data_IF_601042548750
#
_entry.id   IF_601042548750
#
_cell.length_a   1.000
_cell.length_b   1.000
_cell.length_c   1.000
_cell.angle_alpha   90.00
_cell.angle_beta   90.00
_cell.angle_gamma   90.00
#
_symmetry.space_group_name_H-M   'P 1'
#
loop_
_entity.id
_entity.type
_entity.pdbx_description
1 polymer ?
#
# COMPACT_ATOMS: atom_id res chain seq x y z
N UNK A 1 33.73 -6.95 14.27
CA UNK A 1 32.42 -6.10 13.39
C UNK A 1 31.77 -6.41 13.76
N UNK A 2 30.48 -6.04 14.26
CA UNK A 2 29.00 -6.82 14.32
C UNK A 2 28.68 -6.21 12.93
N UNK A 3 27.96 -7.36 12.59
CA UNK A 3 27.22 -7.64 11.48
C UNK A 3 26.62 -6.46 10.80
N UNK A 4 25.64 -5.53 10.58
CA UNK A 4 24.64 -4.33 10.22
C UNK A 4 23.36 -4.85 10.85
N UNK A 5 22.86 -4.68 11.79
CA UNK A 5 21.60 -5.19 11.98
C UNK A 5 21.12 -4.64 10.71
N UNK A 6 20.37 -5.96 10.32
CA UNK A 6 19.60 -6.03 9.18
C UNK A 6 18.37 -4.96 9.89
N UNK A 7 18.10 -4.03 8.88
CA UNK A 7 16.55 -2.91 9.38
C UNK A 7 15.63 -3.38 9.56
N UNK A 8 14.54 -2.51 9.72
CA UNK A 8 13.19 -2.70 9.68
C UNK A 8 12.77 -2.79 7.93
N UNK A 9 12.01 -3.13 7.52
CA UNK A 9 11.65 -2.93 6.06
C UNK A 9 9.88 -3.32 6.45
N UNK A 10 9.59 -1.79 5.80
CA UNK A 10 7.90 -1.58 5.96
C UNK A 10 7.41 -1.97 4.41
N UNK A 11 6.32 -1.76 3.89
CA UNK A 11 4.97 -1.71 3.06
C UNK A 11 3.76 -1.85 2.79
N UNK A 12 3.39 -0.58 2.12
CA UNK A 12 1.64 -0.92 1.95
C UNK A 12 1.07 -0.29 0.51
N UNK A 13 0.31 -1.56 0.06
CA UNK A 13 -0.11 -1.70 -1.42
C UNK A 13 -1.43 -0.29 -1.39
N UNK A 14 -1.51 0.24 -2.45
CA UNK A 14 -2.76 0.99 -3.01
C UNK A 14 -3.54 0.17 -4.29
N UNK A 15 -4.52 -0.04 -4.35
CA UNK A 15 -5.53 -1.01 -5.63
C UNK A 15 -6.39 -0.33 -6.54
N UNK A 16 -6.90 -0.67 -7.12
CA UNK A 16 -7.63 -0.21 -8.44
C UNK A 16 -8.87 -1.30 -8.45
N UNK A 17 -9.69 -0.85 -9.24
CA UNK A 17 -10.40 -2.21 -8.94
C UNK A 17 -10.17 -2.92 -10.40
N UNK A 18 -10.40 -4.55 -10.28
CA UNK A 18 -10.42 -4.94 -11.44
C UNK A 18 -11.70 -5.05 -11.85
N UNK A 19 -11.47 -5.26 -13.49
CA UNK A 19 -12.30 -5.77 -14.43
C UNK A 19 -13.13 -7.16 -14.49
N UNK A 20 -14.43 -6.89 -13.28
CA UNK A 20 -15.23 -8.07 -12.52
C UNK A 20 -16.04 -8.82 -13.18
N UNK A 21 -16.60 -10.11 -13.61
CA UNK A 21 -17.95 -10.39 -13.96
C UNK A 21 -19.17 -9.75 -13.52
N UNK A 22 -20.13 -9.87 -13.85
CA UNK A 22 -21.25 -9.46 -13.90
C UNK A 22 -21.67 -10.05 -12.58
N UNK A 23 -22.35 -9.97 -11.33
CA UNK A 23 -22.87 -10.32 -10.87
C UNK A 23 -22.05 -11.62 -9.52
N UNK A 24 -20.81 -11.12 -9.47
CA UNK A 24 -19.43 -11.81 -8.43
C UNK A 24 -19.66 -10.41 -7.39
N UNK A 25 -19.66 -10.96 -5.94
CA UNK A 25 -19.54 -10.31 -5.29
C UNK A 25 -18.16 -9.65 -4.92
N UNK A 26 -17.88 -8.54 -4.31
CA UNK A 26 -16.49 -7.85 -3.92
C UNK A 26 -16.13 -8.79 -2.58
N UNK A 27 -14.57 -9.19 -2.74
CA UNK A 27 -14.20 -10.12 -2.27
C UNK A 27 -12.49 -9.17 -1.88
N UNK A 28 -12.35 -8.80 -0.84
CA UNK A 28 -11.03 -8.05 -0.38
C UNK A 28 -9.88 -8.91 -0.73
N UNK A 29 -10.06 -10.20 -0.11
CA UNK A 29 -9.05 -11.11 -0.35
C UNK A 29 -8.80 -11.84 -1.68
N UNK A 30 -9.48 -11.67 -2.36
CA UNK A 30 -9.24 -12.16 -4.15
C UNK A 30 -8.60 -11.16 -4.45
N UNK A 31 -7.49 -11.35 -4.85
CA UNK A 31 -6.55 -11.04 -5.80
C UNK A 31 -7.35 -10.66 -7.61
N UNK A 32 -8.43 -11.27 -8.28
CA UNK A 32 -9.07 -11.12 -9.16
C UNK A 32 -9.67 -10.40 -8.98
N UNK A 33 -10.29 -9.38 -8.07
CA UNK A 33 -10.90 -8.49 -7.68
C UNK A 33 -10.54 -6.93 -7.88
N UNK A 34 -8.94 -6.47 -7.55
CA UNK A 34 -8.34 -5.76 -7.42
C UNK A 34 -7.17 -5.58 -8.81
N UNK A 35 -6.56 -4.85 -8.71
CA UNK A 35 -5.42 -4.65 -9.46
C UNK A 35 -4.10 -3.49 -8.79
N UNK A 36 -3.24 -3.90 -8.55
CA UNK A 36 -2.16 -2.90 -8.08
C UNK A 36 -1.89 -1.80 -8.78
N UNK A 37 -1.69 -0.94 -8.41
CA UNK A 37 -1.92 0.40 -7.97
C UNK A 37 -0.50 1.59 -7.98
N UNK A 38 0.08 1.36 -6.49
CA UNK A 38 0.87 1.85 -6.06
C UNK A 38 1.50 0.96 -5.21
N UNK A 39 3.03 0.99 -4.60
CA UNK A 39 3.35 0.22 -3.06
C UNK A 39 3.91 1.36 -2.76
N UNK A 40 4.06 1.73 -1.49
CA UNK A 40 4.55 2.50 -1.03
C UNK A 40 6.29 1.90 -0.12
N UNK A 41 7.14 1.43 -0.39
CA UNK A 41 8.27 0.78 0.48
C UNK A 41 9.19 1.70 1.46
N UNK A 42 9.53 1.32 2.21
CA UNK A 42 10.48 2.09 3.54
C UNK A 42 11.70 1.00 4.26
N UNK A 43 12.39 1.85 4.39
CA UNK A 43 13.49 1.19 5.19
C UNK A 43 14.16 1.73 6.32
N UNK A 44 14.24 1.15 7.45
CA UNK A 44 14.84 2.01 8.89
C UNK A 44 16.15 1.01 9.32
N UNK A 45 17.19 1.07 9.20
CA UNK A 45 18.75 0.15 9.36
C UNK A 45 18.30 -0.04 10.95
N UNK A 46 17.93 1.59 12.03
CA UNK A 46 18.06 1.08 13.52
C UNK A 46 17.28 1.59 13.97
N UNK A 47 16.38 1.65 15.16
CA UNK A 47 15.46 2.53 15.68
C UNK A 47 16.35 3.87 15.92
N UNK A 48 15.28 4.79 15.40
CA UNK A 48 15.72 6.47 15.44
C UNK A 48 16.65 6.83 14.51
N UNK A 49 17.25 5.74 13.21
CA UNK A 49 17.88 6.68 11.89
C UNK A 49 16.76 7.10 10.99
N UNK A 50 17.24 7.70 10.42
CA UNK A 50 16.07 8.27 9.22
C UNK A 50 15.46 7.12 8.13
N UNK A 51 14.29 6.91 8.17
CA UNK A 51 13.54 6.14 7.13
C UNK A 51 13.41 6.84 5.86
N UNK A 52 14.38 5.78 5.04
CA UNK A 52 14.23 5.90 3.67
C UNK A 52 13.18 5.37 2.77
N UNK A 53 12.52 6.20 2.17
CA UNK A 53 11.20 5.07 1.30
C UNK A 53 11.01 5.54 -0.01
N UNK A 54 10.28 5.09 -0.68
CA UNK A 54 10.10 5.51 -2.00
C UNK A 54 8.40 5.18 -2.50
N UNK A 55 7.97 5.50 -2.93
CA UNK A 55 6.12 5.58 -3.68
C UNK A 55 6.29 5.07 -5.19
N UNK A 56 5.85 3.95 -5.35
CA UNK A 56 6.32 3.62 -7.01
C UNK A 56 5.05 3.51 -7.81
N UNK A 57 4.47 4.23 -8.35
CA UNK A 57 3.51 4.29 -9.31
C UNK A 57 3.39 3.41 -10.14
N UNK A 58 2.21 2.61 -10.55
CA UNK A 58 2.45 2.12 -11.99
C UNK A 58 1.49 3.21 -12.60
N UNK A 59 2.33 3.02 -14.01
CA UNK A 59 2.39 4.47 -14.92
C UNK A 59 1.42 4.25 -15.99
N UNK A 60 0.86 3.16 -16.31
CA UNK A 60 -0.38 2.67 -17.49
C UNK A 60 -1.51 1.80 -16.96
N UNK A 61 -2.19 1.58 -17.75
CA UNK A 61 -3.12 0.47 -17.54
C UNK A 61 -2.71 -0.80 -18.41
N UNK A 62 -3.55 -1.92 -17.92
CA UNK A 62 -2.85 -3.46 -18.27
C UNK A 62 -1.95 -4.74 -17.53
N UNK A 63 -1.60 -5.37 -17.87
CA UNK A 63 -0.50 -6.22 -16.83
C UNK A 63 1.04 -6.09 -16.74
N UNK A 64 1.42 -5.29 -18.56
CA UNK A 64 2.97 -4.89 -18.22
C UNK A 64 2.98 -4.05 -17.04
N UNK A 65 2.15 -3.16 -17.09
CA UNK A 65 2.76 -1.87 -16.37
C UNK A 65 2.08 -2.59 -14.23
N UNK A 66 1.44 -2.83 -14.40
CA UNK A 66 1.20 -3.79 -13.47
C UNK A 66 2.45 -4.72 -12.79
N UNK A 67 2.88 -5.19 -13.62
CA UNK A 67 4.35 -6.23 -13.15
C UNK A 67 5.35 -5.60 -12.95
N UNK A 68 5.72 -3.80 -13.90
CA UNK A 68 6.34 -3.10 -13.63
C UNK A 68 6.64 -2.43 -11.96
N UNK A 69 5.43 -2.07 -11.70
CA UNK A 69 5.66 -1.49 -10.35
C UNK A 69 5.59 -2.33 -9.32
N UNK A 70 5.40 -3.85 -9.42
CA UNK A 70 5.74 -5.12 -8.61
C UNK A 70 6.83 -5.37 -8.61
N UNK A 71 7.40 -5.47 -9.76
CA UNK A 71 9.14 -5.85 -10.33
C UNK A 71 10.43 -4.63 -9.25
N UNK A 72 9.58 -3.34 -9.75
CA UNK A 72 10.06 -2.26 -9.26
C UNK A 72 10.44 -2.07 -7.43
N UNK A 73 8.93 -2.66 -6.99
CA UNK A 73 9.11 -2.93 -5.75
C UNK A 73 9.81 -3.77 -5.29
N UNK A 74 10.26 -5.08 -5.06
CA UNK A 74 10.41 -6.08 -5.04
C UNK A 74 12.38 -6.04 -5.16
N UNK A 75 12.21 -5.29 -6.39
CA UNK A 75 13.99 -4.96 -6.60
C UNK A 75 14.41 -3.40 -5.74
N UNK A 76 13.45 -2.95 -5.27
CA UNK A 76 14.26 -1.82 -4.56
C UNK A 76 14.01 -2.53 -3.25
N UNK A 77 13.47 -3.15 -2.45
CA UNK A 77 13.00 -4.20 -1.03
C UNK A 77 14.40 -5.00 -1.55
N UNK A 78 14.73 -5.55 -1.95
CA UNK A 78 16.13 -6.48 -2.26
C UNK A 78 17.57 -5.47 -1.74
N UNK A 79 17.13 -4.75 -2.08
CA UNK A 79 18.16 -3.70 -2.00
C UNK A 79 18.77 -3.79 -0.94
N UNK A 80 17.53 -3.76 0.18
CA UNK A 80 17.77 -3.41 1.91
C UNK A 80 17.53 -4.94 2.15
N UNK A 81 18.24 -6.02 2.52
CA UNK A 81 17.53 -7.04 3.57
C UNK A 81 17.44 -6.58 4.65
N UNK A 82 16.11 -7.04 5.38
CA UNK A 82 15.75 -6.77 6.53
C UNK A 82 15.95 -7.71 7.59
N UNK A 83 15.88 -7.40 8.72
CA UNK A 83 15.41 -8.51 9.55
C UNK A 83 14.04 -9.22 9.75
N UNK A 84 12.84 -8.17 9.55
CA UNK A 84 11.85 -8.14 9.23
C UNK A 84 10.60 -7.26 8.57
N UNK A 85 9.95 -7.85 8.06
CA UNK A 85 8.65 -6.77 7.15
C UNK A 85 7.63 -6.61 7.91
N UNK A 86 7.47 -5.19 7.81
CA UNK A 86 6.42 -4.44 8.73
C UNK A 86 5.47 -4.26 8.44
N UNK A 87 4.17 -4.55 8.82
CA UNK A 87 2.81 -4.56 7.92
C UNK A 87 1.79 -4.11 9.01
N UNK A 88 0.67 -3.50 8.49
CA UNK A 88 -0.68 -3.52 9.25
C UNK A 88 -1.47 -3.68 7.98
N UNK A 89 -2.10 -5.34 8.86
CA UNK A 89 -2.91 -6.45 7.84
C UNK A 89 -1.96 -6.91 6.72
N UNK A 90 -0.71 -6.94 6.49
CA UNK A 90 -0.18 -7.96 5.34
C UNK A 90 -0.10 -9.23 4.87
N UNK A 91 -0.40 -9.73 6.04
CA UNK A 91 -0.71 -10.93 6.25
C UNK A 91 -2.01 -11.29 5.01
N UNK A 92 -2.71 -10.24 6.19
CA UNK A 92 -4.46 -10.34 5.46
C UNK A 92 -4.53 -9.52 4.06
N UNK A 93 -3.85 -9.25 3.32
CA UNK A 93 -4.46 -8.44 2.17
C UNK A 93 -2.80 -8.15 1.25
N UNK A 94 -1.81 -7.27 1.66
CA UNK A 94 -0.71 -7.25 1.01
C UNK A 94 0.06 -8.04 0.28
N UNK A 95 0.69 -9.20 1.05
CA UNK A 95 1.14 -10.06 0.81
C UNK A 95 0.86 -10.73 -0.33
N UNK A 96 -0.72 -11.58 -0.05
CA UNK A 96 -1.75 -12.15 -1.14
C UNK A 96 -2.13 -11.38 -2.02
N UNK A 97 -1.95 -10.21 -2.34
CA UNK A 97 -2.11 -9.28 -3.65
C UNK A 97 -0.93 -9.21 -4.42
N UNK A 98 0.23 -8.71 -3.12
CA UNK A 98 1.18 -8.88 -4.29
C UNK A 98 1.70 -9.89 -4.81
N UNK A 99 1.67 -11.17 -4.11
CA UNK A 99 1.76 -12.70 -4.86
C UNK A 99 0.95 -12.70 -6.17
N UNK A 100 -0.58 -12.31 -5.78
CA UNK A 100 -1.82 -13.29 -6.78
C UNK A 100 -1.57 -11.96 -7.64
N UNK A 101 -1.27 -10.58 -7.85
CA UNK A 101 -1.14 -9.94 -9.27
C UNK A 101 -0.05 -10.32 -9.71
N UNK A 102 0.93 -10.20 -9.12
CA UNK A 102 2.25 -10.73 -10.39
C UNK A 102 1.78 -11.95 -11.17
N UNK A 103 0.91 -13.02 -10.34
CA UNK A 103 0.94 -14.29 -10.99
C UNK A 103 -0.73 -13.72 -11.83
N UNK A 104 -1.02 -12.84 -11.85
CA UNK A 104 -3.11 -12.58 -12.17
C UNK A 104 -2.30 -11.79 -13.64
N UNK A 105 -1.12 -10.94 -13.43
CA UNK A 105 -0.49 -10.36 -14.75
C UNK A 105 0.12 -10.96 -15.97
N UNK A 106 1.00 -11.71 -14.79
CA UNK A 106 1.50 -12.71 -15.94
C UNK A 106 0.97 -13.23 -16.54
N UNK A 107 -0.06 -14.06 -16.31
CA UNK A 107 -0.69 -15.17 -16.68
C UNK A 107 -1.41 -14.28 -18.03
N UNK A 108 -2.45 -13.05 -17.81
CA UNK A 108 -2.43 -12.32 -18.62
C UNK A 108 -1.78 -12.11 -20.11
N UNK A 109 -0.50 -11.83 -19.57
CA UNK A 109 0.55 -11.50 -20.65
C UNK A 109 0.68 -12.27 -21.37
N UNK A 110 1.19 -13.70 -20.85
CA UNK A 110 1.79 -14.97 -21.09
C UNK A 110 3.19 -15.10 -21.01
N UNK A 111 3.79 -14.02 -20.62
CA UNK A 111 4.97 -13.68 -20.35
C UNK A 111 5.74 -13.40 -18.77
N UNK A 112 6.82 -12.70 -18.60
CA UNK A 112 7.21 -12.50 -17.29
C UNK A 112 7.22 -13.18 -16.17
N UNK A 113 6.57 -14.28 -16.24
CA UNK A 113 6.97 -15.24 -14.84
C UNK A 113 8.37 -15.31 -14.45
N UNK A 114 9.49 -14.80 -14.59
CA UNK A 114 10.35 -14.38 -13.73
C UNK A 114 10.01 -13.20 -12.51
N UNK A 115 9.19 -12.36 -12.55
CA UNK A 115 8.81 -11.69 -11.64
C UNK A 115 8.19 -12.56 -10.62
N UNK A 116 7.05 -12.59 -11.26
CA UNK A 116 6.65 -14.17 -9.99
C UNK A 116 7.76 -14.57 -9.24
N UNK A 117 8.22 -15.30 -10.04
CA UNK A 117 9.44 -16.31 -9.11
C UNK A 117 9.91 -15.27 -8.21
N UNK A 118 10.42 -13.92 -8.45
CA UNK A 118 11.08 -12.82 -7.62
C UNK A 118 10.02 -12.44 -6.28
N UNK A 119 8.91 -11.89 -6.76
CA UNK A 119 7.90 -11.93 -5.58
C UNK A 119 8.17 -12.99 -4.33
N UNK A 120 7.84 -14.65 -5.18
CA UNK A 120 7.78 -15.63 -4.46
C UNK A 120 9.15 -15.83 -3.47
N UNK A 121 10.03 -15.75 -4.32
CA UNK A 121 11.47 -16.05 -3.44
C UNK A 121 11.74 -14.60 -2.25
N UNK A 122 11.07 -13.23 -2.92
CA UNK A 122 10.77 -12.42 -1.63
C UNK A 122 10.15 -12.74 -0.43
N UNK A 123 9.05 -13.08 -0.71
CA UNK A 123 7.82 -13.84 0.50
C UNK A 123 8.51 -14.92 1.17
N UNK A 124 9.01 -15.82 0.46
CA UNK A 124 9.62 -17.13 0.96
C UNK A 124 10.56 -16.94 2.21
N UNK A 125 11.60 -15.40 1.73
CA UNK A 125 13.00 -15.01 2.37
C UNK A 125 12.68 -14.11 3.39
N UNK A 126 11.14 -13.46 3.51
CA UNK A 126 11.46 -12.50 4.70
C UNK A 126 10.77 -12.68 6.04
N UNK A 127 10.87 -12.81 7.36
CA UNK A 127 10.14 -12.56 8.15
C UNK A 127 8.88 -11.47 8.34
N UNK A 128 7.56 -11.78 8.34
CA UNK A 128 6.58 -11.22 8.20
C UNK A 128 6.55 -10.91 9.77
N UNK A 129 6.38 -9.03 10.51
CA UNK A 129 5.86 -8.83 11.13
C UNK A 129 4.58 -7.64 10.99
N UNK A 130 3.52 -8.61 10.65
CA UNK A 130 2.34 -7.66 10.99
C UNK A 130 1.73 -7.41 12.33
N UNK A 131 1.36 -6.02 12.09
CA UNK A 131 1.07 -5.52 13.43
C UNK A 131 -0.41 -5.34 13.90
N UNK A 132 -1.50 -5.93 12.77
CA UNK A 132 -2.46 -6.19 12.98
C UNK A 132 -3.20 -7.24 14.10
N UNK A 133 -2.90 -7.98 14.38
CA UNK A 133 -3.17 -8.98 15.03
C UNK A 133 -3.12 -8.66 16.87
N UNK A 134 -1.60 -7.85 17.16
CA UNK A 134 -1.52 -7.23 18.86
C UNK A 134 -2.69 -5.85 18.59
N UNK A 135 -2.51 -5.36 17.63
CA UNK A 135 -3.51 -3.80 17.68
C UNK A 135 -5.01 -4.47 17.87
N UNK A 136 -5.69 -5.48 17.10
CA UNK A 136 -7.10 -6.00 18.24
C UNK A 136 -7.02 -6.46 18.77
N UNK A 137 -5.62 -6.53 20.23
CA UNK A 137 -6.02 -7.40 21.06
C UNK A 137 -5.72 -5.89 21.77
N UNK A 138 -5.28 -4.92 21.73
CA UNK A 138 -4.63 -4.10 22.22
C UNK A 138 -6.08 -3.02 22.42
N UNK A 139 -6.75 -2.87 21.35
CA UNK A 139 -7.92 -1.88 21.16
C UNK A 139 -9.13 -2.37 21.72
N UNK A 140 -9.29 -3.91 21.87
CA UNK A 140 -10.42 -4.55 21.85
C UNK A 140 -11.39 -4.69 20.85
N UNK A 141 -10.87 -4.53 20.14
CA UNK A 141 -11.69 -4.09 18.42
C UNK A 141 -11.31 -5.26 17.56
N UNK A 142 -12.04 -5.97 16.87
CA UNK A 142 -12.15 -6.79 15.70
C UNK A 142 -11.19 -6.25 14.64
N UNK A 143 -11.91 -4.58 14.66
CA UNK A 143 -11.59 -3.77 13.01
C UNK A 143 -10.95 -3.12 13.32
N UNK A 144 -10.08 -2.86 14.32
CA UNK A 144 -8.98 -1.73 14.87
C UNK A 144 -8.38 -1.47 13.57
N UNK A 145 -8.30 -0.42 13.46
CA UNK A 145 -7.79 0.74 12.34
C UNK A 145 -6.47 0.39 12.60
N UNK A 146 -5.39 1.00 11.61
CA UNK A 146 -4.24 1.61 11.61
C UNK A 146 -4.07 2.81 12.66
N UNK A 147 -4.62 3.55 11.99
CA UNK A 147 -5.08 5.26 12.63
C UNK A 147 -5.45 5.32 14.33
N UNK A 148 -6.63 4.01 14.56
CA UNK A 148 -7.14 4.04 16.28
C UNK A 148 -6.31 3.21 16.83
N UNK A 149 -5.34 2.55 16.12
CA UNK A 149 -4.36 1.39 16.96
C UNK A 149 -3.08 2.74 16.84
N UNK A 150 -2.42 3.45 16.11
CA UNK A 150 -1.46 4.98 16.55
C UNK A 150 -2.19 5.76 17.17
N UNK A 151 -3.38 6.53 17.17
CA UNK A 151 -3.79 7.14 18.34
C UNK A 151 -3.63 6.53 19.80
N UNK A 152 -4.28 5.46 19.53
CA UNK A 152 -4.31 4.72 20.99
C UNK A 152 -2.99 4.47 21.79
N UNK A 153 -1.99 4.48 21.18
CA UNK A 153 -0.44 4.49 21.70
C UNK A 153 0.13 5.93 21.82
N UNK A 154 -0.18 6.83 20.70
CA UNK A 154 0.22 8.32 21.04
C UNK A 154 1.20 8.52 19.44
N UNK A 155 1.41 7.54 18.74
CA UNK A 155 1.89 7.84 17.82
C UNK A 155 1.07 8.63 16.55
N UNK A 156 2.02 9.39 15.93
CA UNK A 156 0.85 10.50 15.21
C UNK A 156 1.12 9.45 13.48
N UNK A 157 -0.32 9.51 13.20
CA UNK A 157 -0.66 9.48 11.52
C UNK A 157 -1.14 10.38 11.38
N UNK A 158 -0.41 10.95 10.30
CA UNK A 158 -0.75 11.96 9.14
C UNK A 158 -2.68 11.67 8.47
N UNK A 159 -2.83 12.55 8.82
CA UNK A 159 -4.52 12.67 7.90
C UNK A 159 -3.82 13.03 6.55
N UNK A 160 -4.50 12.00 5.13
CA UNK A 160 -4.61 13.05 3.90
C UNK A 160 -5.76 13.89 3.57
N UNK A 161 -5.74 14.96 4.41
CA UNK A 161 -7.17 15.84 4.09
C UNK A 161 -7.26 16.48 2.67
N UNK A 162 -8.42 16.00 2.03
CA UNK A 162 -9.18 16.13 0.50
C UNK A 162 -9.15 17.67 0.45
N UNK A 163 -9.29 18.36 1.49
CA UNK A 163 -9.21 19.85 1.35
C UNK A 163 -7.86 20.78 1.05
N UNK A 164 -7.23 20.03 1.05
CA UNK A 164 -5.47 20.45 0.77
C UNK A 164 -5.27 20.73 -0.59
N UNK A 165 -6.12 19.35 -1.28
CA UNK A 165 -5.82 18.87 -2.60
C UNK A 165 -6.87 19.86 -3.68
N UNK A 166 -6.73 20.30 -5.16
CA UNK A 166 -7.29 20.40 -5.52
C UNK A 166 -8.04 19.62 -6.51
N UNK A 167 -8.55 17.94 -5.97
CA UNK A 167 -8.63 17.19 -7.12
C UNK A 167 -9.87 17.59 -8.05
N UNK A 168 -9.57 16.90 -8.96
CA UNK A 168 -10.37 16.85 -10.20
C UNK A 168 -11.78 16.23 -10.42
N UNK A 169 -11.71 15.11 -9.35
CA UNK A 169 -12.85 14.35 -9.13
C UNK A 169 -13.54 14.44 -7.06
N UNK A 170 -14.45 14.33 -6.78
CA UNK A 170 -14.69 14.42 -5.52
C UNK A 170 -15.10 12.55 -5.24
N UNK A 171 -14.23 12.03 -4.72
CA UNK A 171 -14.30 10.67 -4.10
C UNK A 171 -15.45 10.29 -3.12
N UNK A 172 -15.99 11.31 -2.16
CA UNK A 172 -16.95 11.10 -1.21
C UNK A 172 -18.26 10.47 -1.70
N UNK A 173 -18.89 10.77 -3.09
CA UNK A 173 -20.26 10.38 -3.28
C UNK A 173 -20.22 9.01 -3.29
N UNK A 174 -18.78 8.38 -3.58
CA UNK A 174 -18.79 6.74 -3.58
C UNK A 174 -18.84 5.98 -3.07
N UNK A 175 -18.43 6.63 -1.88
CA UNK A 175 -18.09 5.91 -0.72
C UNK A 175 -19.70 5.41 -0.31
N UNK A 176 -19.20 4.43 0.26
CA UNK A 176 -20.19 3.48 1.43
C UNK A 176 -21.04 4.44 2.42
N UNK A 177 -22.03 4.72 2.39
CA UNK A 177 -23.06 5.77 3.44
C UNK A 177 -22.59 5.96 4.80
N UNK A 178 -21.91 4.73 5.29
CA UNK A 178 -21.38 5.21 6.91
C UNK A 178 -19.81 5.78 6.55
N UNK A 179 -19.27 6.03 5.44
CA UNK A 179 -18.35 6.90 5.25
C UNK A 179 -18.17 8.07 4.67
N UNK A 180 -19.25 8.47 4.18
CA UNK A 180 -20.00 9.20 3.34
C UNK A 180 -19.76 11.35 3.99
N UNK A 181 -18.95 11.33 5.27
CA UNK A 181 -18.61 12.21 5.47
C UNK A 181 -17.26 12.78 6.40
N UNK A 182 -16.35 11.70 5.46
CA UNK A 182 -14.87 12.04 6.55
C UNK A 182 -14.62 13.11 5.52
N UNK A 183 -13.68 13.76 5.74
CA UNK A 183 -12.75 14.74 5.13
C UNK A 183 -11.46 14.54 4.32
N UNK A 184 -11.19 12.88 5.01
CA UNK A 184 -10.08 12.50 4.68
C UNK A 184 -9.69 11.54 3.40
N UNK A 185 -9.26 11.85 2.62
CA UNK A 185 -8.95 10.48 2.19
C UNK A 185 -8.55 8.89 2.79
N UNK A 186 -9.25 7.84 1.80
CA UNK A 186 -9.56 6.73 2.48
C UNK A 186 -9.57 5.72 1.37
N UNK A 187 -9.11 4.74 1.58
CA UNK A 187 -8.70 3.25 0.69
C UNK A 187 -9.68 2.92 0.04
N UNK A 188 -10.83 3.33 0.12
CA UNK A 188 -12.09 2.99 -0.76
C UNK A 188 -12.20 4.35 -1.75
N UNK A 189 -11.05 5.52 -1.70
CA UNK A 189 -11.44 6.75 -2.48
C UNK A 189 -10.29 6.57 -3.64
N UNK A 190 -9.51 5.39 -3.36
CA UNK A 190 -8.01 5.15 -4.15
C UNK A 190 -8.43 4.68 -5.67
N UNK A 191 -9.64 3.76 -5.45
CA UNK A 191 -10.07 3.35 -6.81
C UNK A 191 -10.76 4.30 -8.04
N UNK A 192 -11.00 5.26 -7.66
CA UNK A 192 -11.89 6.72 -7.91
C UNK A 192 -10.67 7.80 -8.33
N UNK A 193 -9.52 7.91 -7.31
CA UNK A 193 -8.52 8.89 -8.08
C UNK A 193 -7.33 7.95 -9.09
N UNK A 194 -6.98 6.78 -8.78
CA UNK A 194 -6.11 5.58 -9.44
C UNK A 194 -6.56 5.20 -10.65
N UNK A 195 -7.53 4.99 -10.99
CA UNK A 195 -8.57 4.44 -12.00
C UNK A 195 -8.02 6.19 -12.88
N UNK A 196 -7.91 7.47 -12.82
CA UNK A 196 -8.29 8.36 -13.33
C UNK A 196 -6.79 8.77 -13.54
N UNK A 197 -6.09 8.63 -12.49
CA UNK A 197 -4.26 9.04 -12.53
C UNK A 197 -3.84 8.05 -13.67
N UNK A 198 -4.18 6.75 -14.07
CA UNK A 198 -3.61 5.73 -14.73
C UNK A 198 -3.84 6.16 -16.07
N UNK A 199 -5.56 6.64 -16.37
CA UNK A 199 -6.08 6.77 -17.49
C UNK A 199 -5.15 8.44 -18.26
N UNK A 200 -4.59 8.71 -17.18
CA UNK A 200 -3.70 10.61 -17.65
C UNK A 200 -2.94 10.47 -17.98
N UNK A 201 -2.00 9.26 -16.91
CA UNK A 201 -0.74 8.94 -17.47
C UNK A 201 -0.61 8.11 -18.74
N UNK A 202 -1.36 7.11 -18.83
CA UNK A 202 -0.87 6.28 -20.24
C UNK A 202 -1.60 7.13 -21.63
N UNK A 203 -2.31 8.27 -21.24
CA UNK A 203 -2.04 9.20 -22.52
C UNK A 203 -1.48 10.35 -22.64
N UNK A 204 -0.42 10.20 -21.81
CA UNK A 204 1.01 11.55 -21.70
C UNK A 204 0.75 12.69 -20.75
N UNK A 205 -0.87 12.45 -19.88
CA UNK A 205 -0.63 14.16 -19.86
C UNK A 205 -0.75 14.54 -18.16
N UNK A 206 0.81 14.13 -17.91
CA UNK A 206 1.15 14.21 -16.69
C UNK A 206 1.38 15.31 -16.35
N UNK A 207 1.56 16.52 -17.02
CA UNK A 207 1.56 17.99 -16.84
C UNK A 207 0.62 18.70 -16.67
N UNK A 208 -0.34 18.17 -15.95
CA UNK A 208 -1.75 19.18 -16.02
C UNK A 208 -1.68 19.35 -14.97
N UNK A 209 -2.81 20.55 -14.09
CA UNK A 209 -2.71 20.16 -13.08
C UNK A 209 -3.44 19.13 -12.16
N UNK A 210 -4.62 18.35 -12.61
CA UNK A 210 -5.45 17.29 -12.12
C UNK A 210 -4.78 16.08 -11.90
N UNK A 211 -3.47 16.23 -13.01
CA UNK A 211 -2.47 15.27 -12.19
C UNK A 211 -1.98 15.61 -11.44
N UNK A 212 -1.13 16.27 -11.10
CA UNK A 212 -0.49 16.80 -10.20
C UNK A 212 -0.87 16.80 -9.12
N UNK A 213 -2.30 17.37 -8.56
CA UNK A 213 -2.90 16.98 -7.47
C UNK A 213 -3.26 16.29 -6.84
N UNK A 214 -3.64 14.93 -8.25
CA UNK A 214 -4.31 13.29 -7.78
C UNK A 214 -2.88 12.65 -7.40
N UNK A 215 -1.69 13.16 -7.91
CA UNK A 215 -0.43 12.35 -7.63
C UNK A 215 0.05 13.02 -6.20
N UNK A 216 0.01 14.01 -5.63
CA UNK A 216 0.63 14.63 -4.34
C UNK A 216 -0.06 14.11 -3.69
N UNK A 217 -1.59 13.71 -3.68
CA UNK A 217 -2.62 13.43 -2.73
C UNK A 217 -2.46 11.78 -2.37
N UNK A 218 -2.23 11.43 -3.47
CA UNK A 218 -1.82 9.72 -3.21
C UNK A 218 -0.81 9.65 -2.77
N UNK A 219 0.62 10.47 -2.87
CA UNK A 219 1.69 10.18 -2.44
C UNK A 219 2.08 10.30 -1.08
N UNK A 220 1.07 11.29 -0.50
CA UNK A 220 1.14 11.51 0.88
C UNK A 220 0.31 10.85 1.86
N UNK A 221 -1.17 10.14 0.91
CA UNK A 221 -1.78 8.93 1.65
C UNK A 221 -0.75 7.85 2.01
N UNK A 222 -0.32 7.73 0.84
CA UNK A 222 0.63 6.32 0.51
C UNK A 222 1.94 6.32 1.47
N UNK A 223 2.36 7.34 1.58
CA UNK A 223 3.54 7.71 2.38
C UNK A 223 2.86 7.91 3.93
N UNK A 224 1.81 8.32 4.65
CA UNK A 224 1.33 8.30 5.76
C UNK A 224 0.76 6.72 6.39
N UNK A 225 0.36 6.21 5.36
CA UNK A 225 0.38 4.56 5.89
C UNK A 225 1.73 3.76 5.90
N UNK A 226 2.39 4.05 5.40
CA UNK A 226 3.97 3.48 6.04
C UNK A 226 5.05 3.84 6.74
N UNK A 227 5.31 5.14 7.03
CA UNK A 227 5.85 5.94 8.10
C UNK A 227 5.99 5.23 9.36
N UNK A 228 4.39 5.74 9.61
CA UNK A 228 4.13 5.32 11.26
C UNK A 228 4.23 4.14 11.64
N UNK A 229 4.45 3.40 10.70
CA UNK A 229 4.39 1.52 11.20
C UNK A 229 5.62 1.45 11.97
N UNK A 230 6.94 2.30 11.41
CA UNK A 230 8.41 2.19 12.32
C UNK A 230 7.54 2.64 13.84
N UNK A 231 7.36 3.72 14.11
CA UNK A 231 7.28 4.49 15.17
C UNK A 231 5.55 3.46 16.10
N UNK A 232 4.90 2.85 15.70
CA UNK A 232 3.78 1.71 15.94
C UNK A 232 4.56 1.10 16.20
N UNK A 233 5.75 0.16 15.56
CA UNK A 233 6.80 -0.63 16.17
C UNK A 233 7.62 -0.49 17.08
N UNK A 234 7.93 0.47 17.38
CA UNK A 234 8.76 1.32 18.47
C UNK A 234 7.73 1.04 19.57
N UNK A 235 6.60 1.20 19.64
CA UNK A 235 5.85 1.53 20.66
C UNK A 235 5.32 0.32 21.57
N UNK A 236 5.73 -1.23 20.86
CA UNK A 236 5.26 -2.82 21.33
C UNK A 236 6.34 -2.57 22.95
N UNK A 237 5.59 -3.68 23.40
CA UNK A 237 4.21 -4.15 23.54
C UNK A 237 3.38 -3.21 23.43
N UNK A 238 1.85 -3.38 23.17
CA UNK A 238 1.26 -2.37 23.15
C UNK A 238 0.78 -2.24 24.90
N UNK A 239 0.79 -1.23 25.63
CA UNK A 239 0.28 -1.55 26.43
C UNK A 239 -0.36 -0.55 27.44
N UNK A 240 -1.31 -0.85 27.58
CA UNK A 240 -2.36 0.81 28.49
C UNK A 240 -1.92 1.20 30.08
#
# INVERSE_FOLDING_TARGET
MSAPSNGLLAFDIETVNADRPPGVDFDFQNPDHLEMFCICVAHRPSPGDEIEHEILFREATGPAAELDVIEAAVEWMDTKPPERVLTFNGDGFDFIHLEGRAHNAADALGDRFDVVDQVESFIEGVESDDLRPEAVQFCNDQYASFEQTCSAVGVEAPETRLEAFDLPVDPIPQRPTYRSSEPILMGCDVPVLGERYLNLSECGQTDIKAFREMHDALTHYAETDVRPLFELADSRPFSS
#
